data_IF_343383641521
#
_entry.id   IF_343383641521
#
_cell.length_a   1.000
_cell.length_b   1.000
_cell.length_c   1.000
_cell.angle_alpha   90.00
_cell.angle_beta   90.00
_cell.angle_gamma   90.00
#
_symmetry.space_group_name_H-M   'P 1'
#
loop_
_entity.id
_entity.type
_entity.pdbx_description
1 polymer ?
#
# COMPACT_ATOMS: atom_id res chain seq x y z
N UNK A 1 -18.17 40.67 -5.76
CA UNK A 1 -17.09 40.03 -6.83
C UNK A 1 -15.86 39.96 -6.35
N UNK A 2 -15.62 38.56 -6.12
CA UNK A 2 -14.57 37.74 -5.38
C UNK A 2 -12.90 38.51 -5.76
N UNK A 3 -12.39 38.35 -5.03
CA UNK A 3 -11.04 38.28 -5.25
C UNK A 3 -10.03 37.62 -4.41
N UNK A 4 -9.70 36.97 -4.53
CA UNK A 4 -8.60 35.59 -4.20
C UNK A 4 -8.02 35.72 -2.74
N UNK A 5 -8.72 34.91 -1.38
CA UNK A 5 -7.84 34.84 -0.61
C UNK A 5 -7.12 32.77 -1.09
N UNK A 6 -5.71 32.81 -1.05
CA UNK A 6 -4.85 31.64 -1.04
C UNK A 6 -5.27 30.56 -0.73
N UNK A 7 -6.00 29.61 -1.43
CA UNK A 7 -5.93 28.55 -0.74
C UNK A 7 -4.55 27.26 -0.95
N UNK A 8 -4.09 27.22 0.17
CA UNK A 8 -2.79 26.24 0.07
C UNK A 8 -3.55 25.25 -0.65
N UNK A 9 -2.38 24.40 -1.33
CA UNK A 9 -2.16 23.24 -2.41
C UNK A 9 -1.98 22.49 -1.20
N UNK A 10 -3.14 21.73 -0.87
CA UNK A 10 -3.15 20.43 -0.07
C UNK A 10 -3.55 19.30 -1.65
N UNK A 11 -2.53 18.35 -1.93
CA UNK A 11 -2.49 17.67 -3.14
C UNK A 11 -3.47 16.88 -2.82
N UNK A 12 -4.40 16.77 -3.89
CA UNK A 12 -5.75 15.80 -4.03
C UNK A 12 -5.14 14.66 -4.34
N UNK A 13 -4.30 13.72 -3.74
CA UNK A 13 -4.53 11.94 -4.03
C UNK A 13 -5.54 11.71 -4.13
N UNK A 14 -5.74 11.64 -5.68
CA UNK A 14 -6.54 11.01 -6.89
C UNK A 14 -6.56 9.34 -6.21
N UNK A 15 -7.00 9.47 -5.17
CA UNK A 15 -7.25 7.35 -4.55
C UNK A 15 -7.98 7.26 -5.90
N UNK A 16 -7.16 5.98 -6.93
CA UNK A 16 -7.88 5.47 -7.78
C UNK A 16 -9.02 4.78 -7.31
N UNK A 17 -10.52 5.26 -7.80
CA UNK A 17 -11.48 4.53 -7.81
C UNK A 17 -10.68 3.00 -8.36
N UNK A 18 -10.65 2.11 -7.73
CA UNK A 18 -10.23 0.61 -7.54
C UNK A 18 -11.84 0.21 -6.93
N UNK A 19 -11.96 -0.82 -8.42
CA UNK A 19 -13.41 -1.38 -8.18
C UNK A 19 -12.60 -2.39 -7.03
N UNK A 20 -13.02 -1.86 -5.97
CA UNK A 20 -12.66 -2.85 -4.61
C UNK A 20 -13.69 -3.84 -4.58
N UNK A 21 -13.19 -5.05 -4.93
CA UNK A 21 -14.27 -6.07 -4.64
C UNK A 21 -14.66 -5.53 -2.93
N UNK A 22 -15.77 -5.24 -2.62
CA UNK A 22 -16.19 -5.03 -1.24
C UNK A 22 -16.01 -5.72 -0.15
N UNK A 23 -15.16 -7.50 -0.74
CA UNK A 23 -15.06 -8.02 0.34
C UNK A 23 -13.15 -8.49 0.38
N UNK A 24 -12.85 -7.85 -0.19
CA UNK A 24 -10.99 -8.09 -0.34
C UNK A 24 -10.54 -7.61 0.36
N UNK A 25 -9.61 -7.59 1.70
CA UNK A 25 -8.60 -6.56 2.54
C UNK A 25 -7.74 -6.07 1.64
N UNK A 26 -7.48 -4.75 2.00
CA UNK A 26 -6.18 -4.39 1.27
C UNK A 26 -5.07 -3.68 2.34
N UNK A 27 -4.44 -4.01 2.33
CA UNK A 27 -3.11 -4.17 3.03
C UNK A 27 -1.83 -3.14 2.55
N UNK A 28 -1.15 -2.28 3.30
CA UNK A 28 -0.64 -1.12 2.80
C UNK A 28 0.83 -2.22 2.99
N UNK A 29 1.83 -1.91 1.58
CA UNK A 29 3.08 -2.40 1.55
C UNK A 29 3.84 -2.10 2.92
N UNK A 30 3.46 -0.82 4.04
CA UNK A 30 4.53 -1.06 4.86
C UNK A 30 3.37 -2.21 6.08
N UNK A 31 2.54 -2.44 6.19
CA UNK A 31 2.22 -4.07 7.00
C UNK A 31 2.71 -4.75 6.18
N UNK A 32 2.88 -5.03 5.44
CA UNK A 32 3.25 -6.58 4.47
C UNK A 32 5.20 -6.43 5.20
N UNK A 33 5.57 -5.04 5.01
CA UNK A 33 7.10 -5.48 5.35
C UNK A 33 7.50 -5.26 6.83
N UNK A 34 6.52 -4.67 7.60
CA UNK A 34 6.34 -5.26 9.03
C UNK A 34 6.08 -6.25 9.41
N UNK A 35 5.15 -6.90 9.01
CA UNK A 35 4.69 -8.48 9.05
C UNK A 35 5.42 -10.02 8.80
N UNK A 36 6.53 -8.93 7.65
CA UNK A 36 7.65 -10.24 7.26
C UNK A 36 9.38 -9.95 7.96
N UNK A 37 9.19 -9.02 9.22
CA UNK A 37 10.71 -8.49 9.62
C UNK A 37 11.44 -8.18 8.48
N UNK A 38 10.88 -7.10 7.56
CA UNK A 38 11.36 -6.42 6.13
C UNK A 38 12.06 -7.79 5.10
N UNK A 39 10.83 -8.80 5.08
CA UNK A 39 11.39 -10.17 3.76
C UNK A 39 12.60 -10.94 4.61
N UNK A 40 13.21 -10.61 6.34
CA UNK A 40 13.84 -11.49 6.62
C UNK A 40 14.11 -12.69 6.22
N UNK A 41 15.25 -13.44 6.27
CA UNK A 41 15.48 -15.20 5.66
C UNK A 41 14.91 -15.84 6.57
N UNK A 42 14.88 -15.35 7.97
CA UNK A 42 14.33 -16.29 9.18
C UNK A 42 12.81 -16.11 8.55
N UNK A 43 11.71 -15.77 8.40
CA UNK A 43 11.03 -15.68 7.46
C UNK A 43 10.84 -16.37 6.90
N UNK A 44 11.35 -16.74 5.86
CA UNK A 44 11.34 -17.41 4.03
C UNK A 44 10.97 -18.79 4.70
N UNK A 45 10.03 -19.23 3.94
CA UNK A 45 9.39 -20.44 4.27
C UNK A 45 10.04 -21.52 2.70
N UNK A 46 10.16 -20.90 1.81
CA UNK A 46 10.74 -21.44 0.40
C UNK A 46 10.47 -20.02 -0.91
N UNK A 47 11.14 -20.81 -1.55
CA UNK A 47 11.08 -20.22 -3.05
C UNK A 47 11.13 -20.97 -4.27
N UNK A 48 10.06 -20.64 -5.02
CA UNK A 48 9.91 -21.12 -6.41
C UNK A 48 9.99 -20.34 -7.79
N UNK A 49 9.64 -20.94 -8.95
CA UNK A 49 9.76 -20.07 -10.00
C UNK A 49 8.52 -18.86 -10.03
N UNK A 50 8.09 -19.12 -9.06
CA UNK A 50 6.88 -17.86 -9.01
C UNK A 50 7.91 -16.79 -7.77
N UNK A 51 8.54 -17.02 -7.36
CA UNK A 51 9.33 -15.87 -6.28
C UNK A 51 9.17 -16.82 -4.43
N UNK A 52 9.78 -15.88 -3.33
CA UNK A 52 9.82 -15.87 -2.28
C UNK A 52 8.41 -16.13 -1.57
N UNK A 53 8.22 -17.29 -0.78
CA UNK A 53 7.03 -17.06 0.47
C UNK A 53 7.81 -17.05 1.83
N UNK A 54 7.27 -15.79 2.12
CA UNK A 54 7.45 -15.32 3.98
C UNK A 54 6.47 -15.72 5.06
N UNK A 55 6.16 -16.38 6.28
CA UNK A 55 5.42 -16.51 7.11
C UNK A 55 5.27 -15.00 7.98
#
# INVERSE_FOLDING_TARGET
MMQQLKQDSSGEENGAQSNAHPNLPFFSFKTITTATRHFSHQNKLGQGGFGSVYK
#
